data_IF_850270603619
#
_entry.id   IF_850270603619
#
_cell.length_a   1.000
_cell.length_b   1.000
_cell.length_c   1.000
_cell.angle_alpha   90.00
_cell.angle_beta   90.00
_cell.angle_gamma   90.00
#
_symmetry.space_group_name_H-M   'P 1'
#
loop_
_entity.id
_entity.type
_entity.pdbx_description
1 polymer ?
#
# COMPACT_ATOMS: atom_id res chain seq x y z
N UNK A 1 -19.05 -22.76 -23.68
CA UNK A 1 -18.60 -23.10 -22.00
C UNK A 1 -20.23 -23.91 -21.88
N UNK A 2 -19.53 -24.82 -20.59
CA UNK A 2 -20.95 -25.61 -20.28
C UNK A 2 -21.79 -24.56 -18.98
N UNK A 3 -21.32 -23.87 -19.23
CA UNK A 3 -22.34 -22.69 -17.93
C UNK A 3 -23.37 -21.81 -18.57
N UNK A 4 -24.23 -21.82 -17.86
CA UNK A 4 -25.85 -21.27 -18.79
C UNK A 4 -25.60 -20.11 -19.25
N UNK A 5 -26.51 -19.76 -19.72
CA UNK A 5 -26.00 -18.53 -21.29
C UNK A 5 -25.67 -17.38 -20.52
N UNK A 6 -26.71 -16.64 -19.45
CA UNK A 6 -26.52 -15.46 -18.85
C UNK A 6 -24.77 -15.37 -18.35
N UNK A 7 -24.68 -16.69 -17.80
CA UNK A 7 -23.00 -16.38 -17.52
C UNK A 7 -22.19 -16.59 -18.48
N UNK A 8 -22.40 -16.97 -19.04
CA UNK A 8 -21.56 -16.74 -20.46
C UNK A 8 -21.16 -15.52 -21.19
N UNK A 9 -22.88 -14.80 -21.18
CA UNK A 9 -22.40 -13.64 -21.78
C UNK A 9 -21.68 -13.06 -20.90
N UNK A 10 -21.87 -13.03 -19.08
CA UNK A 10 -20.87 -11.88 -18.61
C UNK A 10 -19.44 -12.65 -18.78
N UNK A 11 -19.13 -13.36 -19.40
CA UNK A 11 -17.73 -14.07 -19.17
C UNK A 11 -17.35 -12.88 -20.76
N UNK A 12 -18.27 -12.98 -21.80
CA UNK A 12 -17.67 -12.56 -22.84
C UNK A 12 -17.42 -10.82 -22.73
N UNK A 13 -18.30 -10.16 -22.14
CA UNK A 13 -18.21 -9.00 -21.56
C UNK A 13 -16.98 -8.44 -21.03
N UNK A 14 -16.38 -9.67 -20.03
CA UNK A 14 -15.25 -9.58 -19.35
C UNK A 14 -13.93 -9.79 -20.12
N UNK A 15 -13.86 -11.07 -20.99
CA UNK A 15 -12.90 -11.76 -21.50
C UNK A 15 -12.78 -11.50 -22.92
N UNK A 16 -12.16 -10.52 -23.29
CA UNK A 16 -11.72 -10.43 -24.63
C UNK A 16 -11.39 -11.26 -25.27
N UNK A 17 -12.18 -12.31 -26.30
CA UNK A 17 -11.12 -13.37 -26.85
C UNK A 17 -11.60 -12.60 -28.73
N UNK A 18 -10.26 -12.78 -29.16
CA UNK A 18 -9.64 -12.77 -30.80
C UNK A 18 -10.62 -13.51 -31.37
N UNK A 19 -11.64 -14.02 -31.63
CA UNK A 19 -12.59 -15.02 -32.16
C UNK A 19 -13.71 -14.82 -31.07
N UNK A 20 -14.95 -14.90 -32.31
CA UNK A 20 -16.66 -15.07 -31.33
C UNK A 20 -16.75 -16.48 -31.16
N UNK A 21 -17.56 -16.82 -30.37
CA UNK A 21 -17.74 -17.65 -29.25
C UNK A 21 -19.69 -17.54 -29.39
N UNK A 22 -20.27 -18.22 -29.49
CA UNK A 22 -21.54 -18.39 -29.14
C UNK A 22 -21.92 -19.74 -27.76
N UNK A 23 -23.09 -18.87 -27.15
CA UNK A 23 -23.58 -20.65 -26.35
C UNK A 23 -24.80 -21.22 -27.02
N UNK A 24 -24.69 -22.17 -27.38
CA UNK A 24 -25.92 -23.17 -27.97
C UNK A 24 -26.63 -23.22 -26.27
N UNK A 25 -26.86 -23.13 -25.58
CA UNK A 25 -27.83 -22.97 -24.39
C UNK A 25 -29.11 -21.89 -24.58
N UNK A 26 -30.25 -22.81 -24.27
CA UNK A 26 -31.64 -22.05 -23.83
C UNK A 26 -31.06 -20.42 -22.92
N UNK A 27 -32.11 -19.52 -23.25
CA UNK A 27 -31.37 -18.39 -22.11
C UNK A 27 -32.58 -18.85 -21.25
N UNK A 28 -31.80 -18.58 -20.04
CA UNK A 28 -32.49 -19.13 -18.74
C UNK A 28 -32.46 -17.83 -17.75
N UNK A 29 -32.73 -16.77 -17.69
CA UNK A 29 -32.59 -15.10 -16.98
C UNK A 29 -32.36 -14.86 -15.35
N UNK A 30 -32.48 -16.33 -14.94
CA UNK A 30 -32.73 -16.55 -13.45
C UNK A 30 -31.33 -17.22 -13.23
N UNK A 31 -30.48 -18.23 -14.02
CA UNK A 31 -29.45 -18.60 -14.02
C UNK A 31 -28.02 -18.03 -13.57
N UNK A 32 -27.99 -16.63 -13.30
CA UNK A 32 -27.22 -15.18 -12.71
C UNK A 32 -27.78 -14.67 -12.13
N UNK A 33 -27.22 -14.47 -10.37
CA UNK A 33 -28.02 -13.43 -9.75
C UNK A 33 -26.86 -12.93 -9.42
N UNK A 34 -26.34 -11.32 -9.24
CA UNK A 34 -25.58 -10.94 -8.41
C UNK A 34 -25.85 -9.73 -7.56
N UNK A 35 -25.44 -10.28 -6.89
CA UNK A 35 -26.37 -9.19 -5.10
C UNK A 35 -25.01 -8.48 -4.68
N UNK A 36 -25.59 -6.93 -4.24
CA UNK A 36 -24.30 -6.75 -3.59
C UNK A 36 -25.23 -6.48 -2.11
N UNK A 37 -24.00 -6.66 -1.23
CA UNK A 37 -23.82 -6.25 0.10
C UNK A 37 -22.79 -5.81 0.85
N UNK A 38 -23.37 -4.54 1.90
CA UNK A 38 -22.29 -4.42 2.83
C UNK A 38 -22.17 -5.23 4.04
N UNK A 39 -23.03 -6.41 3.84
CA UNK A 39 -22.49 -7.85 4.84
C UNK A 39 -22.46 -9.13 3.81
N UNK A 40 -21.47 -9.22 3.45
CA UNK A 40 -21.63 -10.79 2.38
C UNK A 40 -21.69 -11.89 3.11
N UNK A 41 -21.57 -12.09 4.18
CA UNK A 41 -21.58 -13.15 5.39
C UNK A 41 -23.12 -13.21 5.75
N UNK A 42 -23.62 -12.75 6.04
CA UNK A 42 -25.19 -12.22 5.91
C UNK A 42 -26.15 -12.47 4.88
N UNK A 43 -25.33 -12.25 4.29
CA UNK A 43 -26.15 -12.32 2.71
C UNK A 43 -26.18 -13.94 2.32
N UNK A 44 -24.46 -14.44 2.18
CA UNK A 44 -24.30 -15.98 1.68
C UNK A 44 -25.15 -16.47 3.02
N UNK A 45 -25.26 -16.61 4.19
CA UNK A 45 -26.08 -17.06 4.97
C UNK A 45 -28.05 -16.98 4.66
N UNK A 46 -28.42 -16.01 4.01
CA UNK A 46 -29.22 -15.72 3.22
C UNK A 46 -29.65 -16.37 2.21
N UNK A 47 -29.06 -16.75 1.40
CA UNK A 47 -28.40 -17.19 -0.29
C UNK A 47 -28.99 -18.60 0.07
N UNK A 48 -27.70 -19.35 1.44
CA UNK A 48 -28.07 -20.55 1.94
C UNK A 48 -29.37 -21.37 2.77
N UNK A 49 -29.64 -20.22 2.86
CA UNK A 49 -31.20 -20.64 3.20
C UNK A 49 -32.09 -20.63 2.30
N UNK A 50 -31.90 -19.47 1.73
CA UNK A 50 -33.21 -19.80 0.20
C UNK A 50 -33.01 -20.86 -0.92
N UNK A 51 -31.45 -21.23 -0.72
CA UNK A 51 -31.98 -22.62 -1.27
C UNK A 51 -31.62 -23.97 -0.59
N UNK A 52 -31.72 -23.66 0.29
CA UNK A 52 -32.79 -24.69 0.92
C UNK A 52 -33.71 -24.86 1.06
N UNK A 53 -34.39 -23.81 1.34
CA UNK A 53 -35.81 -23.58 1.26
C UNK A 53 -36.41 -24.43 -0.19
N UNK A 54 -35.91 -23.86 -1.61
CA UNK A 54 -36.39 -24.54 -2.60
C UNK A 54 -35.55 -25.69 -2.96
N UNK A 55 -35.11 -26.20 -2.16
CA UNK A 55 -34.73 -27.83 -2.08
C UNK A 55 -34.06 -28.04 -2.49
N UNK A 56 -32.63 -27.46 -2.99
CA UNK A 56 -31.52 -27.94 -3.79
C UNK A 56 -30.64 -28.55 -2.81
N UNK A 57 -29.98 -29.62 -3.21
CA UNK A 57 -29.42 -30.62 -2.25
C UNK A 57 -28.05 -29.86 -2.22
N UNK A 58 -27.30 -30.22 -1.22
CA UNK A 58 -26.01 -29.91 -0.53
C UNK A 58 -24.85 -29.89 -1.15
N UNK A 59 -24.72 -31.15 -2.30
CA UNK A 59 -24.01 -31.90 -2.71
C UNK A 59 -23.83 -30.81 -4.35
N UNK A 60 -24.99 -30.37 -4.48
CA UNK A 60 -25.37 -29.16 -6.00
C UNK A 60 -24.76 -28.15 -5.74
N UNK A 61 -24.16 -27.80 -4.05
CA UNK A 61 -24.08 -26.07 -4.26
C UNK A 61 -22.85 -26.37 -3.81
N UNK A 62 -21.62 -25.30 -4.68
CA UNK A 62 -20.04 -25.00 -4.11
C UNK A 62 -20.15 -23.48 -3.97
N UNK A 63 -19.55 -23.31 -3.11
CA UNK A 63 -19.06 -22.03 -2.42
C UNK A 63 -17.67 -21.51 -2.51
N UNK A 64 -17.36 -20.73 -3.13
CA UNK A 64 -15.92 -20.42 -4.05
C UNK A 64 -15.69 -19.29 -3.55
N UNK A 65 -15.15 -18.68 -2.35
CA UNK A 65 -14.43 -17.21 -1.52
C UNK A 65 -12.92 -17.06 -2.39
N UNK A 66 -13.22 -15.70 -2.61
CA UNK A 66 -11.94 -15.11 -3.10
C UNK A 66 -11.15 -14.13 -2.26
N UNK A 67 -11.10 -14.54 -1.12
CA UNK A 67 -10.72 -13.49 0.14
C UNK A 67 -9.65 -14.62 0.25
N UNK A 68 -8.63 -13.50 1.16
CA UNK A 68 -7.31 -14.83 1.60
C UNK A 68 -7.58 -15.99 2.49
N UNK A 69 -8.25 -15.86 3.50
CA UNK A 69 -9.12 -16.59 4.92
C UNK A 69 -10.49 -17.26 4.22
N UNK A 70 -11.26 -18.51 4.49
CA UNK A 70 -12.60 -18.97 4.54
C UNK A 70 -13.48 -18.17 5.28
N UNK A 71 -14.27 -18.49 5.06
CA UNK A 71 -15.52 -18.00 5.11
C UNK A 71 -15.92 -18.50 6.95
N UNK A 72 -15.91 -18.14 7.78
CA UNK A 72 -16.60 -18.27 9.37
C UNK A 72 -18.14 -18.27 9.30
N UNK A 73 -18.62 -19.73 8.80
CA UNK A 73 -20.05 -19.92 9.51
C UNK A 73 -20.35 -19.89 10.25
N UNK A 74 -21.42 -19.74 10.84
CA UNK A 74 -22.69 -20.03 12.03
C UNK A 74 -22.93 -21.26 12.28
N UNK A 75 -23.15 -21.60 13.12
CA UNK A 75 -23.23 -23.19 13.92
C UNK A 75 -23.95 -23.86 12.73
N UNK A 76 -25.35 -23.30 12.57
CA UNK A 76 -26.34 -23.85 11.53
C UNK A 76 -26.06 -23.87 9.96
N UNK A 77 -24.94 -23.48 9.48
CA UNK A 77 -24.45 -23.29 8.35
C UNK A 77 -23.26 -24.29 8.25
N UNK A 78 -22.29 -24.77 9.36
CA UNK A 78 -21.19 -25.57 9.41
C UNK A 78 -20.73 -26.91 7.98
N UNK A 79 -22.10 -27.34 7.71
CA UNK A 79 -22.25 -28.19 6.58
C UNK A 79 -21.81 -27.77 5.22
N UNK A 80 -21.77 -26.79 5.33
CA UNK A 80 -21.12 -25.97 3.87
C UNK A 80 -19.81 -25.90 3.77
N UNK A 81 -18.95 -25.97 5.09
CA UNK A 81 -17.43 -26.14 5.22
C UNK A 81 -16.71 -26.78 4.06
N UNK A 82 -17.55 -28.13 4.60
CA UNK A 82 -16.46 -29.11 3.25
C UNK A 82 -17.10 -29.06 1.61
N UNK A 83 -17.88 -28.03 1.69
CA UNK A 83 -18.68 -27.84 0.25
C UNK A 83 -18.41 -26.07 0.15
N UNK A 84 -17.04 -25.43 0.70
CA UNK A 84 -16.27 -24.15 0.87
C UNK A 84 -14.77 -24.41 0.25
N UNK A 85 -14.64 -23.59 -1.02
CA UNK A 85 -13.29 -23.55 -1.26
C UNK A 85 -12.84 -22.59 -2.28
N UNK A 86 -11.39 -21.95 -1.74
CA UNK A 86 -10.45 -20.97 -2.47
C UNK A 86 -10.76 -21.03 -3.60
N UNK A 87 -11.33 -19.62 -5.04
CA UNK A 87 -10.85 -20.01 -6.52
C UNK A 87 -9.97 -20.43 -6.65
N UNK A 88 -8.22 -20.24 -5.89
CA UNK A 88 -6.81 -21.25 -6.29
C UNK A 88 -7.01 -22.38 -6.43
N UNK A 89 -8.05 -23.30 -5.60
CA UNK A 89 -8.75 -24.56 -5.73
C UNK A 89 -9.52 -24.62 -6.53
N UNK A 90 -10.39 -24.57 -7.18
CA UNK A 90 -11.67 -24.26 -7.95
C UNK A 90 -11.65 -24.99 -9.79
N UNK A 91 -10.23 -25.29 -9.83
CA UNK A 91 -9.86 -25.04 -11.53
C UNK A 91 -10.45 -26.69 -11.94
N UNK A 92 -11.08 -26.86 -12.69
CA UNK A 92 -11.66 -28.08 -13.35
C UNK A 92 -12.65 -28.89 -12.36
N UNK A 93 -12.98 -27.98 -11.58
CA UNK A 93 -14.43 -28.21 -10.91
C UNK A 93 -15.83 -27.84 -11.67
N UNK A 94 -16.53 -28.63 -11.93
CA UNK A 94 -18.23 -28.29 -12.50
C UNK A 94 -19.25 -28.79 -11.36
N UNK A 95 -20.11 -27.66 -11.27
CA UNK A 95 -21.17 -27.47 -9.88
C UNK A 95 -22.04 -27.22 -10.65
N UNK A 96 -23.53 -27.86 -10.09
CA UNK A 96 -25.00 -27.01 -10.85
C UNK A 96 -24.91 -25.74 -9.95
N UNK A 97 -24.63 -25.32 -8.51
CA UNK A 97 -25.40 -24.23 -8.25
C UNK A 97 -23.65 -23.69 -8.04
N UNK A 98 -23.49 -22.84 -8.00
CA UNK A 98 -21.80 -21.76 -7.46
C UNK A 98 -22.55 -20.45 -6.85
N UNK A 99 -21.98 -20.54 -5.16
CA UNK A 99 -22.23 -19.02 -5.14
C UNK A 99 -20.04 -18.38 -4.97
N UNK A 100 -20.63 -17.34 -5.74
CA UNK A 100 -19.13 -16.59 -5.40
C UNK A 100 -19.33 -15.20 -4.48
N UNK A 101 -18.68 -15.76 -3.90
CA UNK A 101 -18.43 -14.73 -2.41
C UNK A 101 -17.04 -14.21 -2.94
N UNK A 102 -17.35 -13.07 -3.29
CA UNK A 102 -16.13 -12.03 -3.54
C UNK A 102 -16.15 -10.40 -2.72
N UNK A 103 -15.26 -10.50 -1.53
CA UNK A 103 -14.78 -9.61 -0.37
C UNK A 103 -14.46 -8.72 -1.19
N UNK A 104 -13.82 -7.90 -0.59
CA UNK A 104 -12.91 -6.39 -0.67
C UNK A 104 -11.99 -6.60 -1.36
N UNK A 105 -11.08 -7.74 -1.33
CA UNK A 105 -10.12 -8.04 -2.32
C UNK A 105 -10.25 -8.98 -3.22
N UNK A 106 -10.73 -8.22 -4.41
CA UNK A 106 -10.59 -9.11 -5.76
C UNK A 106 -9.55 -8.75 -6.47
N UNK A 107 -8.19 -9.78 -6.43
CA UNK A 107 -6.96 -8.77 -7.15
C UNK A 107 -7.24 -8.68 -8.77
N UNK A 108 -7.83 -9.80 -9.72
CA UNK A 108 -8.59 -9.39 -10.88
C UNK A 108 -9.33 -9.99 -11.08
N UNK A 109 -9.72 -10.01 -12.69
CA UNK A 109 -11.53 -10.21 -13.23
C UNK A 109 -10.82 -11.62 -14.03
N UNK A 110 -9.63 -12.12 -13.44
CA UNK A 110 -9.11 -13.64 -14.01
C UNK A 110 -10.01 -14.68 -12.61
N UNK A 111 -9.74 -14.48 -11.44
CA UNK A 111 -10.50 -15.09 -10.41
C UNK A 111 -12.15 -14.55 -10.85
N UNK A 112 -12.28 -14.15 -10.73
CA UNK A 112 -14.12 -14.02 -10.71
C UNK A 112 -14.16 -15.05 -12.33
N UNK A 113 -13.89 -14.70 -13.47
CA UNK A 113 -13.90 -15.37 -14.70
C UNK A 113 -13.88 -17.03 -14.11
N UNK A 114 -12.73 -17.14 -13.49
CA UNK A 114 -12.66 -18.61 -12.96
C UNK A 114 -13.73 -19.66 -12.27
N UNK A 115 -14.32 -18.70 -11.14
CA UNK A 115 -15.16 -19.04 -10.17
C UNK A 115 -16.85 -19.02 -10.97
N UNK A 116 -16.80 -17.71 -11.58
CA UNK A 116 -18.23 -17.61 -12.93
C UNK A 116 -18.28 -19.20 -13.66
N UNK A 117 -17.04 -19.41 -14.30
CA UNK A 117 -17.15 -20.67 -15.33
C UNK A 117 -17.31 -22.01 -14.62
N UNK A 118 -17.71 -21.77 -13.31
CA UNK A 118 -17.68 -23.03 -12.45
C UNK A 118 -18.99 -23.45 -12.19
N UNK A 119 -19.99 -22.17 -12.75
CA UNK A 119 -21.56 -22.98 -12.64
C UNK A 119 -22.12 -23.94 -13.74
N UNK A 120 -22.76 -24.88 -13.39
CA UNK A 120 -23.58 -25.53 -14.85
C UNK A 120 -24.76 -25.63 -15.02
N UNK A 121 -25.70 -24.60 -13.64
CA UNK A 121 -26.94 -24.33 -13.40
C UNK A 121 -27.35 -23.43 -13.30
N UNK A 122 -26.72 -22.69 -12.00
CA UNK A 122 -26.64 -21.25 -11.71
C UNK A 122 -25.67 -20.94 -10.95
N UNK A 123 -25.26 -19.91 -11.37
CA UNK A 123 -24.05 -19.06 -10.31
C UNK A 123 -25.14 -17.71 -9.69
N UNK A 124 -24.61 -17.75 -8.39
CA UNK A 124 -24.74 -16.46 -7.55
C UNK A 124 -23.66 -15.59 -7.13
N UNK A 125 -23.56 -14.50 -7.32
CA UNK A 125 -22.41 -13.65 -7.24
C UNK A 125 -22.19 -12.86 -5.95
N UNK A 126 -22.35 -12.91 -4.87
CA UNK A 126 -22.04 -11.87 -3.67
C UNK A 126 -20.57 -10.85 -3.49
N UNK A 127 -21.48 -10.07 -3.67
CA UNK A 127 -20.74 -8.63 -4.10
C UNK A 127 -20.25 -7.62 -2.58
N UNK A 128 -19.18 -7.68 -2.07
CA UNK A 128 -19.17 -6.51 -0.58
C UNK A 128 -19.56 -5.02 -1.60
N UNK A 129 -20.22 -4.79 -1.57
CA UNK A 129 -20.85 -3.24 -1.83
C UNK A 129 -19.56 -2.26 -2.23
N UNK A 130 -18.53 -2.72 -1.97
CA UNK A 130 -17.29 -1.99 -1.58
C UNK A 130 -16.02 -2.50 -2.34
N UNK A 131 -16.32 -3.91 -2.89
CA UNK A 131 -15.35 -4.31 -3.69
C UNK A 131 -14.88 -3.78 -4.85
N UNK A 132 -15.70 -3.05 -5.66
CA UNK A 132 -15.43 -2.18 -6.82
C UNK A 132 -14.69 -0.62 -6.85
N UNK A 133 -14.71 -0.60 -5.48
CA UNK A 133 -14.27 0.90 -5.22
C UNK A 133 -12.93 1.24 -5.89
N UNK A 134 -12.16 0.15 -5.95
CA UNK A 134 -10.67 -0.23 -5.43
C UNK A 134 -10.38 -0.75 -7.02
N UNK A 135 -11.07 -0.92 -7.96
CA UNK A 135 -10.70 -2.05 -9.07
C UNK A 135 -11.02 -0.81 -10.56
N UNK A 136 -10.69 0.48 -10.87
CA UNK A 136 -10.62 1.36 -11.58
C UNK A 136 -10.28 0.37 -12.87
N UNK A 137 -9.59 -0.08 -13.46
CA UNK A 137 -9.56 -1.11 -14.46
C UNK A 137 -10.05 -2.62 -14.67
N UNK A 138 -10.71 -2.94 -14.19
CA UNK A 138 -11.31 -4.29 -13.72
C UNK A 138 -12.93 -3.81 -14.48
N UNK A 139 -12.82 -5.31 -15.62
CA UNK A 139 -14.10 -5.18 -17.26
C UNK A 139 -14.81 -5.63 -16.13
N UNK A 140 -15.33 -6.51 -15.63
CA UNK A 140 -16.10 -7.15 -14.41
C UNK A 140 -16.82 -5.96 -13.77
N UNK A 141 -15.86 -4.78 -13.21
CA UNK A 141 -16.61 -3.82 -12.72
C UNK A 141 -17.28 -2.71 -13.09
N UNK A 142 -16.72 -2.83 -14.80
CA UNK A 142 -16.95 -1.53 -15.96
C UNK A 142 -18.75 -2.71 -15.71
N UNK A 143 -18.45 -3.79 -16.63
CA UNK A 143 -19.69 -4.29 -16.61
C UNK A 143 -21.32 -4.69 -15.94
N UNK A 144 -20.62 -4.50 -14.55
CA UNK A 144 -21.89 -4.65 -13.16
C UNK A 144 -21.85 -3.31 -13.18
N UNK A 145 -21.35 -1.96 -13.28
CA UNK A 145 -21.51 -0.60 -12.86
C UNK A 145 -22.67 -0.54 -14.25
N UNK A 146 -22.44 -0.73 -15.54
CA UNK A 146 -23.62 -0.71 -16.35
C UNK A 146 -24.75 -1.13 -16.70
N UNK A 147 -24.62 -2.34 -15.77
CA UNK A 147 -26.21 -2.97 -15.74
C UNK A 147 -26.73 -2.55 -14.26
N UNK A 148 -26.13 -2.23 -13.23
CA UNK A 148 -26.42 -1.63 -11.69
C UNK A 148 -26.26 -0.07 -11.80
N UNK A 149 -27.33 1.25 -11.98
CA UNK A 149 -26.46 2.24 -11.53
C UNK A 149 -26.54 2.85 -10.46
N UNK A 150 -27.19 2.03 -9.34
CA UNK A 150 -26.88 1.79 -7.89
C UNK A 150 -25.89 2.31 -7.38
N UNK A 151 -24.64 1.22 -8.31
CA UNK A 151 -22.88 1.34 -7.54
C UNK A 151 -22.53 2.64 -8.15
N UNK A 152 -23.07 2.85 -9.98
CA UNK A 152 -22.25 3.92 -9.89
C UNK A 152 -22.77 5.02 -9.03
N UNK A 153 -23.97 5.18 -8.74
CA UNK A 153 -23.92 6.34 -7.83
C UNK A 153 -23.50 5.73 -6.23
N UNK A 154 -23.43 4.61 -5.78
CA UNK A 154 -22.41 4.47 -4.50
C UNK A 154 -20.76 4.78 -4.63
N UNK A 155 -20.28 4.40 -5.82
CA UNK A 155 -19.04 4.96 -6.18
C UNK A 155 -18.64 6.78 -6.57
N UNK A 156 -19.97 7.37 -6.81
CA UNK A 156 -19.76 8.39 -7.06
C UNK A 156 -20.12 9.21 -5.51
N UNK A 157 -20.90 8.64 -4.47
CA UNK A 157 -20.88 8.75 -2.73
C UNK A 157 -19.63 8.73 -2.44
N UNK A 158 -19.14 7.62 -2.80
CA UNK A 158 -18.05 7.36 -1.79
C UNK A 158 -16.58 7.58 -2.68
N UNK A 159 -16.03 8.29 -3.72
CA UNK A 159 -15.38 8.69 -4.53
C UNK A 159 -14.20 9.40 -3.59
N UNK A 160 -13.07 8.54 -3.68
CA UNK A 160 -12.03 8.81 -2.16
C UNK A 160 -11.98 10.66 -2.32
N UNK A 161 -12.02 10.98 -1.03
CA UNK A 161 -12.48 12.59 -1.03
C UNK A 161 -11.64 13.42 -1.25
N UNK A 162 -11.32 14.05 -2.19
CA UNK A 162 -10.53 15.34 -2.78
C UNK A 162 -9.48 15.94 -1.42
N UNK A 163 -8.26 16.21 -2.35
CA UNK A 163 -7.55 16.72 -0.93
C UNK A 163 -7.88 17.62 -0.10
N UNK A 164 -8.99 18.31 -0.60
CA UNK A 164 -9.35 19.55 0.48
C UNK A 164 -10.50 18.75 1.05
N UNK A 165 -10.64 17.43 1.49
CA UNK A 165 -11.51 16.68 2.66
C UNK A 165 -10.86 16.91 3.82
N UNK A 166 -9.67 16.17 3.00
CA UNK A 166 -8.72 15.90 4.36
C UNK A 166 -8.03 17.17 5.84
N UNK A 167 -8.75 18.39 5.45
CA UNK A 167 -8.35 19.20 5.78
C UNK A 167 -6.74 19.46 6.34
N UNK A 168 -5.66 19.35 4.79
CA UNK A 168 -4.81 19.37 4.35
C UNK A 168 -3.74 20.97 4.66
N UNK A 169 -3.13 21.26 5.83
CA UNK A 169 -2.16 22.21 5.54
C UNK A 169 -0.58 21.68 5.00
N UNK A 170 -0.92 22.16 3.80
CA UNK A 170 0.62 22.39 3.50
C UNK A 170 1.78 22.62 4.22
N UNK A 171 3.21 21.91 4.00
CA UNK A 171 4.18 22.34 4.70
C UNK A 171 5.20 22.78 3.74
N UNK A 172 5.50 23.99 3.53
CA UNK A 172 6.14 24.52 2.50
C UNK A 172 8.00 23.77 2.62
N UNK A 173 7.82 22.66 1.58
CA UNK A 173 9.31 21.70 2.02
C UNK A 173 9.63 21.93 -0.14
N UNK A 174 10.71 22.31 -0.21
CA UNK A 174 10.79 22.36 -2.21
C UNK A 174 10.60 20.77 -2.59
N UNK A 175 9.72 20.24 -3.35
CA UNK A 175 10.05 19.38 -4.10
C UNK A 175 9.24 17.82 -3.30
N UNK A 176 8.57 18.03 -2.12
CA UNK A 176 7.57 17.50 -1.32
C UNK A 176 6.23 18.14 -1.19
N UNK A 177 5.54 17.15 -1.55
CA UNK A 177 4.03 17.06 -1.13
C UNK A 177 3.88 16.82 0.34
N UNK A 178 4.21 17.58 1.87
CA UNK A 178 3.93 17.17 2.58
C UNK A 178 2.82 18.14 3.64
N UNK A 179 2.17 17.47 4.49
CA UNK A 179 1.10 17.81 4.45
C UNK A 179 0.57 17.62 6.26
N UNK A 180 0.06 18.47 6.93
CA UNK A 180 -0.60 18.39 8.39
C UNK A 180 -2.18 18.16 7.96
N UNK A 181 -2.50 16.79 8.56
CA UNK A 181 -3.69 16.52 8.49
C UNK A 181 -4.41 17.12 9.81
N UNK A 182 -5.05 17.80 10.20
CA UNK A 182 -5.88 18.59 11.27
C UNK A 182 -6.76 17.18 11.85
N UNK A 183 -7.90 16.91 10.80
CA UNK A 183 -8.75 15.85 11.04
C UNK A 183 -7.91 14.96 11.48
N UNK A 184 -6.74 13.78 10.52
CA UNK A 184 -6.31 13.48 11.60
C UNK A 184 -5.40 13.33 12.43
N UNK A 185 -4.82 14.40 12.96
CA UNK A 185 -3.59 14.58 13.54
C UNK A 185 -2.13 14.32 13.39
N UNK A 186 -2.26 13.99 12.06
CA UNK A 186 -0.67 13.44 11.40
C UNK A 186 -0.27 13.91 10.61
N UNK A 187 0.60 13.88 10.06
CA UNK A 187 1.79 14.58 8.87
C UNK A 187 1.41 13.50 7.78
N UNK A 188 0.68 13.95 6.65
CA UNK A 188 0.58 13.30 5.46
C UNK A 188 1.60 13.44 4.02
N UNK A 189 2.30 12.63 3.85
CA UNK A 189 3.44 12.56 2.84
C UNK A 189 2.74 12.42 1.46
N UNK A 190 2.33 12.73 0.27
CA UNK A 190 2.04 12.76 -0.90
C UNK A 190 2.70 12.26 -2.35
N UNK A 191 2.25 11.04 -2.24
CA UNK A 191 3.44 10.25 -3.54
C UNK A 191 2.86 10.65 -5.26
N UNK A 192 3.40 11.69 -6.02
CA UNK A 192 2.88 11.71 -7.27
C UNK A 192 3.50 10.79 -8.00
N UNK A 193 2.97 9.97 -9.13
CA UNK A 193 3.68 9.12 -10.27
C UNK A 193 4.22 7.66 -9.65
N UNK A 194 4.71 6.87 -10.38
CA UNK A 194 5.02 5.56 -10.29
C UNK A 194 6.32 5.36 -9.49
N UNK A 195 7.22 5.98 -9.74
CA UNK A 195 9.03 5.89 -8.98
C UNK A 195 8.81 6.69 -7.53
N UNK A 196 9.51 6.14 -6.90
CA UNK A 196 9.20 6.03 -5.44
C UNK A 196 10.53 7.27 -5.11
N UNK A 197 9.90 8.31 -5.11
CA UNK A 197 11.00 9.46 -4.88
C UNK A 197 11.81 9.64 -3.83
N UNK A 198 13.18 9.29 -3.60
CA UNK A 198 13.79 8.98 -2.94
C UNK A 198 14.02 10.18 -1.36
N UNK A 199 13.51 11.69 -1.69
CA UNK A 199 13.58 12.39 -1.19
C UNK A 199 12.41 12.30 0.07
N UNK A 200 11.57 12.36 -0.41
CA UNK A 200 10.08 11.45 0.14
C UNK A 200 10.32 10.58 1.33
N UNK A 201 11.58 9.96 0.78
CA UNK A 201 11.67 8.31 1.75
C UNK A 201 12.50 8.85 3.10
N UNK A 202 13.46 9.60 2.36
CA UNK A 202 14.05 10.35 3.42
C UNK A 202 13.12 11.17 4.51
N UNK A 203 12.72 11.31 4.33
CA UNK A 203 11.39 13.09 4.88
C UNK A 203 10.15 11.85 5.77
N UNK A 204 10.02 10.78 5.33
CA UNK A 204 9.39 9.76 5.89
C UNK A 204 10.09 9.45 7.39
N UNK A 205 11.63 8.88 6.75
CA UNK A 205 12.19 7.96 7.97
C UNK A 205 12.48 9.26 8.74
N UNK A 206 12.74 10.57 8.46
CA UNK A 206 12.73 11.43 9.48
C UNK A 206 12.00 11.88 10.44
N UNK A 207 10.39 11.77 9.39
CA UNK A 207 9.40 12.40 10.46
C UNK A 207 9.04 11.16 11.64
N UNK A 208 8.89 9.92 11.24
CA UNK A 208 9.25 8.25 11.49
C UNK A 208 10.26 8.71 12.74
N UNK A 209 11.17 9.37 12.76
CA UNK A 209 11.95 9.28 13.76
C UNK A 209 11.96 9.90 14.88
N UNK A 210 11.78 11.59 14.55
CA UNK A 210 11.18 12.72 14.96
C UNK A 210 9.92 12.94 15.73
N UNK A 211 9.02 12.19 15.51
CA UNK A 211 7.73 12.33 15.35
C UNK A 211 7.39 11.12 16.21
N UNK A 212 6.26 11.59 17.23
CA UNK A 212 5.69 10.27 17.95
C UNK A 212 3.88 10.57 17.07
N UNK A 213 3.95 11.38 16.27
CA UNK A 213 2.56 11.65 15.05
C UNK A 213 2.44 10.33 14.22
N UNK A 214 1.19 10.21 13.76
CA UNK A 214 0.93 9.45 12.54
C UNK A 214 1.15 9.84 11.47
N UNK A 215 1.75 8.80 10.60
CA UNK A 215 2.47 9.20 8.90
C UNK A 215 1.41 8.51 8.11
N UNK A 216 0.92 9.36 7.13
CA UNK A 216 -0.01 8.85 5.97
C UNK A 216 1.07 8.57 4.80
N UNK A 217 1.01 7.75 4.55
CA UNK A 217 1.74 7.89 2.73
C UNK A 217 0.57 7.49 1.33
N UNK A 218 0.00 8.87 1.12
CA UNK A 218 -0.46 8.95 -0.53
C UNK A 218 0.03 8.44 -1.68
N UNK A 219 -0.59 7.92 -2.39
CA UNK A 219 -0.27 8.12 -3.66
C UNK A 219 -1.50 8.07 -4.34
N UNK A 220 -1.45 9.14 -5.00
CA UNK A 220 -2.82 9.41 -6.26
C UNK A 220 -4.53 9.47 -5.33
N UNK A 221 -4.93 8.96 -5.25
CA UNK A 221 -6.46 8.61 -4.73
C UNK A 221 -6.08 7.23 -3.82
N UNK A 222 -5.49 6.59 -3.55
CA UNK A 222 -5.29 6.08 -2.66
C UNK A 222 -4.13 6.46 -1.39
N UNK A 223 -4.40 6.75 -0.32
CA UNK A 223 -3.77 6.63 1.27
C UNK A 223 -3.91 5.52 2.13
N UNK A 224 -2.16 4.87 1.43
CA UNK A 224 -2.27 4.72 2.76
C UNK A 224 -1.39 4.61 3.86
N UNK A 225 -1.87 4.35 4.63
CA UNK A 225 -1.56 4.41 5.91
C UNK A 225 -0.25 3.75 6.58
N UNK A 226 0.73 4.84 7.00
CA UNK A 226 1.88 4.21 7.34
C UNK A 226 1.83 4.21 8.56
N UNK A 227 1.39 2.92 9.11
CA UNK A 227 1.10 2.79 10.69
C UNK A 227 2.13 3.52 11.28
N UNK A 228 2.12 4.03 12.18
CA UNK A 228 3.31 4.58 13.24
C UNK A 228 3.23 3.81 14.52
N UNK A 229 2.65 2.61 14.68
CA UNK A 229 2.52 1.73 15.61
C UNK A 229 4.15 1.06 15.53
N UNK A 230 4.87 1.64 14.58
CA UNK A 230 5.80 0.73 14.88
C UNK A 230 6.79 1.88 15.51
N UNK A 231 6.75 2.62 16.40
CA UNK A 231 7.84 3.57 17.49
C UNK A 231 9.10 3.25 16.96
N UNK A 232 9.94 4.39 15.93
CA UNK A 232 11.24 4.00 15.99
C UNK A 232 11.54 4.68 16.78
N UNK A 233 11.49 4.88 17.90
CA UNK A 233 12.03 5.13 19.55
C UNK A 233 11.90 3.99 20.57
N UNK A 234 11.46 2.95 20.06
CA UNK A 234 11.75 1.73 20.48
C UNK A 234 12.77 0.56 19.45
N UNK A 235 12.95 0.69 18.11
CA UNK A 235 13.59 0.22 17.47
C UNK A 235 14.84 0.05 17.24
N UNK A 236 15.77 -0.58 18.00
CA UNK A 236 17.46 -1.22 17.70
C UNK A 236 17.19 -0.97 16.09
N UNK A 237 18.61 -0.42 15.28
CA UNK A 237 18.75 -0.89 13.84
C UNK A 237 18.40 -2.45 13.57
N UNK A 238 18.73 -3.29 14.36
CA UNK A 238 18.29 -4.79 13.84
C UNK A 238 16.82 -5.04 13.82
N UNK A 239 16.03 -4.46 14.44
CA UNK A 239 14.65 -3.97 13.95
C UNK A 239 14.32 -3.99 12.73
N UNK A 240 15.34 -2.16 12.49
CA UNK A 240 14.67 -1.76 11.17
C UNK A 240 15.54 -2.07 10.12
N UNK A 241 16.58 -3.19 10.18
CA UNK A 241 17.05 -3.66 9.08
C UNK A 241 16.01 -4.74 8.57
N UNK A 242 15.49 -5.08 9.57
CA UNK A 242 14.41 -6.73 9.07
C UNK A 242 13.18 -6.14 8.05
N UNK A 243 13.46 -4.46 7.77
CA UNK A 243 12.40 -3.62 6.44
C UNK A 243 11.38 -3.39 7.57
N UNK A 244 10.68 -2.32 7.21
CA UNK A 244 9.85 -1.47 7.95
C UNK A 244 8.01 -2.18 7.73
N UNK A 245 8.23 -3.06 8.81
CA UNK A 245 6.72 -4.08 9.05
C UNK A 245 5.74 -3.02 8.45
N UNK A 246 5.03 -2.91 7.16
CA UNK A 246 3.87 -2.20 7.20
C UNK A 246 2.78 -2.60 7.44
N UNK A 247 2.08 -2.36 8.74
CA UNK A 247 0.68 -2.62 9.36
C UNK A 247 -0.16 -1.61 8.54
N UNK A 248 -0.20 -2.30 6.87
CA UNK A 248 -1.83 -1.52 5.94
C UNK A 248 -3.03 -1.10 6.91
N UNK A 249 -3.04 -0.27 7.83
CA UNK A 249 -4.21 0.17 7.99
C UNK A 249 -4.87 0.73 7.09
N UNK A 250 -6.23 0.21 6.11
CA UNK A 250 -6.32 0.51 5.63
C UNK A 250 -7.23 1.81 5.53
N UNK A 251 -8.06 2.69 4.69
CA UNK A 251 -9.18 3.79 5.03
C UNK A 251 -9.97 3.03 3.71
N UNK A 252 -11.38 2.18 4.73
CA UNK A 252 -12.22 1.98 3.64
C UNK A 252 -13.28 2.69 4.39
N UNK A 253 -14.58 2.92 3.30
CA UNK A 253 -15.56 3.44 3.82
C UNK A 253 -16.50 3.19 4.50
N UNK A 254 -16.76 3.79 5.84
CA UNK A 254 -17.65 3.25 6.76
C UNK A 254 -19.33 3.39 6.80
N UNK A 255 -19.68 2.45 6.76
CA UNK A 255 -21.09 2.73 6.22
C UNK A 255 -21.96 2.82 7.49
N UNK A 256 -21.78 3.11 8.37
CA UNK A 256 -22.08 3.74 9.96
C UNK A 256 -21.65 5.23 9.66
N UNK A 257 -20.90 5.79 9.74
CA UNK A 257 -20.45 7.29 9.81
C UNK A 257 -20.43 7.61 8.55
N UNK A 258 -20.77 6.82 7.53
CA UNK A 258 -20.67 7.58 6.19
C UNK A 258 -19.65 8.65 5.57
N UNK A 259 -18.41 7.85 5.50
CA UNK A 259 -17.20 8.86 5.88
C UNK A 259 -15.93 7.79 5.41
N UNK A 260 -15.12 8.07 4.93
CA UNK A 260 -13.75 7.28 5.06
C UNK A 260 -12.87 7.36 5.85
N UNK A 261 -12.86 6.12 6.56
CA UNK A 261 -12.07 5.98 8.00
C UNK A 261 -11.53 4.96 7.91
N UNK A 262 -10.55 5.51 9.02
CA UNK A 262 -9.12 4.20 9.39
C UNK A 262 -10.19 2.81 9.75
N UNK A 263 -9.74 2.20 9.54
CA UNK A 263 -10.16 0.78 9.91
C UNK A 263 -9.30 -0.25 10.73
N UNK A 264 -9.55 -0.90 11.58
CA UNK A 264 -8.58 -2.05 12.15
C UNK A 264 -9.21 -3.61 12.11
N UNK A 265 -8.40 -4.75 11.54
CA UNK A 265 -9.32 -6.11 11.91
C UNK A 265 -9.52 -6.25 12.65
N UNK A 266 -10.18 -6.76 13.60
CA UNK A 266 -10.54 -7.30 15.04
C UNK A 266 -10.49 -8.38 15.09
N UNK A 267 -10.33 -8.98 16.55
CA UNK A 267 -10.20 -10.81 16.19
C UNK A 267 -10.56 -11.71 15.83
N UNK A 268 -11.87 -11.64 14.91
CA UNK A 268 -12.88 -12.49 14.27
C UNK A 268 -12.80 -11.26 12.60
N UNK A 269 -11.19 -10.61 12.39
CA UNK A 269 -10.28 -10.58 10.92
C UNK A 269 -11.54 -9.73 10.39
N UNK A 270 -12.87 -9.06 11.17
CA UNK A 270 -13.28 -7.82 10.45
C UNK A 270 -13.25 -6.70 10.96
N UNK A 271 -13.27 -5.66 10.18
CA UNK A 271 -13.05 -4.29 9.74
C UNK A 271 -14.29 -3.51 10.19
N UNK A 272 -13.41 -2.77 11.83
CA UNK A 272 -14.11 -1.84 12.01
C UNK A 272 -13.44 -0.98 11.99
N UNK A 273 -14.14 0.27 11.91
CA UNK A 273 -14.48 1.52 12.02
C UNK A 273 -13.82 2.14 13.07
N UNK A 274 -12.67 2.88 13.39
CA UNK A 274 -11.73 3.69 14.29
C UNK A 274 -12.82 5.14 14.68
N UNK A 275 -13.08 5.64 13.70
CA UNK A 275 -14.12 6.60 14.06
C UNK A 275 -15.30 6.44 14.60
N UNK A 276 -16.19 5.18 14.53
CA UNK A 276 -17.15 4.47 15.23
C UNK A 276 -17.10 4.19 16.40
N UNK A 277 -15.78 3.51 16.58
CA UNK A 277 -15.75 2.33 17.41
C UNK A 277 -15.28 2.95 19.01
N UNK A 278 -15.01 5.01 19.20
CA UNK A 278 -14.50 5.15 20.31
C UNK A 278 -13.33 4.27 20.93
N UNK A 279 -12.84 3.34 20.71
CA UNK A 279 -11.81 2.54 20.87
C UNK A 279 -10.39 3.17 20.53
N UNK A 280 -10.93 4.46 19.77
CA UNK A 280 -9.33 5.03 19.68
C UNK A 280 -8.40 5.70 20.74
N UNK A 281 -9.27 5.74 21.83
CA UNK A 281 -8.89 6.48 22.82
C UNK A 281 -8.42 5.38 23.85
N UNK A 282 -8.32 4.01 23.55
CA UNK A 282 -7.91 2.55 24.10
C UNK A 282 -6.63 2.31 23.62
N UNK A 283 -6.23 2.25 22.02
CA UNK A 283 -5.53 1.87 21.25
C UNK A 283 -4.31 2.88 21.30
N UNK A 284 -4.93 4.25 21.05
CA UNK A 284 -4.03 5.67 20.80
C UNK A 284 -4.12 6.54 21.98
N UNK A 285 -3.41 6.39 23.30
CA UNK A 285 -2.93 7.84 23.82
C UNK A 285 -2.60 8.51 23.20
N UNK A 286 -2.76 8.84 22.03
CA UNK A 286 -2.22 9.80 21.81
C UNK A 286 -2.08 11.32 22.80
N UNK A 287 -0.66 11.44 23.13
CA UNK A 287 -0.92 12.86 24.01
C UNK A 287 -2.00 13.87 23.52
N UNK A 288 -2.53 14.66 23.99
CA UNK A 288 -3.16 15.67 23.44
C UNK A 288 -2.45 16.97 23.10
N UNK A 289 -1.86 16.78 22.34
CA UNK A 289 -0.87 17.48 21.30
C UNK A 289 -1.17 18.87 21.07
N UNK A 290 -0.71 19.64 22.16
CA UNK A 290 -0.91 21.32 21.95
C UNK A 290 -0.41 21.89 20.36
N UNK A 291 -1.26 22.79 19.99
CA UNK A 291 -0.88 23.37 18.60
C UNK A 291 0.55 23.76 18.55
N UNK A 292 0.90 24.08 20.02
CA UNK A 292 2.62 24.98 20.25
C UNK A 292 3.66 23.51 19.75
N UNK A 293 3.23 22.26 20.08
CA UNK A 293 3.80 21.17 20.27
C UNK A 293 4.12 20.81 18.13
N UNK A 294 3.23 20.88 17.65
CA UNK A 294 2.56 20.78 16.25
C UNK A 294 3.43 21.75 15.49
N UNK A 295 3.63 23.18 15.94
CA UNK A 295 4.61 24.25 15.37
C UNK A 295 5.98 23.58 15.48
N UNK A 296 6.35 23.37 16.97
CA UNK A 296 7.35 22.91 16.50
C UNK A 296 8.44 22.09 16.11
N UNK A 297 7.71 20.83 15.86
CA UNK A 297 8.03 20.04 15.04
C UNK A 297 7.79 20.78 13.46
N UNK A 298 6.96 20.99 13.22
CA UNK A 298 6.80 21.65 11.87
C UNK A 298 7.98 22.90 11.03
N UNK A 299 8.20 23.92 12.24
CA UNK A 299 9.70 24.65 12.78
C UNK A 299 10.95 24.04 12.61
N UNK A 300 11.40 22.43 13.12
CA UNK A 300 12.07 22.02 12.76
C UNK A 300 12.25 21.46 11.38
N UNK A 301 11.56 21.06 10.84
CA UNK A 301 11.33 20.47 9.34
C UNK A 301 11.56 21.54 8.80
N UNK A 302 11.33 22.94 8.84
CA UNK A 302 11.33 23.89 8.06
C UNK A 302 12.91 24.94 8.04
N UNK A 303 12.92 24.77 9.48
CA UNK A 303 14.73 24.90 9.85
C UNK A 303 15.69 23.57 8.78
N UNK A 304 15.40 22.53 8.98
CA UNK A 304 15.77 21.51 8.11
C UNK A 304 15.50 21.80 6.77
N UNK A 305 14.81 22.51 6.21
CA UNK A 305 14.20 22.49 4.54
C UNK A 305 15.27 23.58 4.21
N UNK A 306 15.16 24.92 4.98
CA UNK A 306 15.68 26.38 4.25
C UNK A 306 17.07 26.41 5.00
N UNK A 307 17.87 25.15 4.96
CA UNK A 307 19.28 25.54 5.02
C UNK A 307 19.65 26.04 6.41
N UNK A 308 19.11 26.37 7.44
CA UNK A 308 19.51 26.79 8.20
C UNK A 308 20.70 25.84 8.95
N UNK A 309 21.95 26.99 9.44
CA UNK A 309 22.68 26.28 9.85
C UNK A 309 22.97 25.19 11.14
N UNK A 310 21.89 25.39 11.71
CA UNK A 310 21.20 24.88 12.83
C UNK A 310 20.78 22.99 12.35
N UNK A 311 21.68 21.95 12.73
CA UNK A 311 21.20 20.72 12.62
C UNK A 311 20.94 20.84 13.64
N UNK A 312 19.35 19.96 14.03
CA UNK A 312 18.78 20.20 15.31
C UNK A 312 19.89 18.72 15.85
N UNK A 313 20.16 19.22 17.37
CA UNK A 313 21.06 17.92 17.78
C UNK A 313 19.71 16.57 18.60
N UNK A 314 19.92 15.57 18.46
CA UNK A 314 20.84 15.19 17.62
C UNK A 314 20.89 14.83 16.65
N UNK A 315 21.82 15.08 15.72
CA UNK A 315 22.03 14.98 14.26
C UNK A 315 21.77 13.62 13.89
N UNK A 316 20.14 12.91 13.19
CA UNK A 316 20.54 11.60 12.88
C UNK A 316 20.72 12.03 11.05
N UNK A 317 20.94 10.06 11.00
CA UNK A 317 21.45 10.16 9.34
C UNK A 317 20.05 11.00 8.14
N UNK A 318 18.83 10.82 8.85
CA UNK A 318 18.27 11.68 7.89
C UNK A 318 18.05 12.84 7.62
N UNK A 319 17.96 13.46 8.71
CA UNK A 319 18.56 14.89 8.77
C UNK A 319 19.76 15.89 8.37
N UNK A 320 21.04 14.29 7.93
CA UNK A 320 22.23 15.06 7.90
C UNK A 320 21.92 14.28 6.54
N UNK A 321 21.61 13.53 5.81
CA UNK A 321 21.06 13.04 4.46
C UNK A 321 19.99 14.42 3.61
N UNK A 322 18.87 14.50 4.25
CA UNK A 322 17.88 15.66 4.28
C UNK A 322 18.91 17.17 3.88
N UNK A 323 19.59 17.60 4.89
CA UNK A 323 20.66 18.72 4.57
C UNK A 323 21.53 18.89 3.64
N UNK A 324 22.21 17.57 3.28
CA UNK A 324 23.02 17.46 2.17
C UNK A 324 22.43 17.19 0.78
N UNK A 325 20.90 16.57 0.66
CA UNK A 325 20.12 16.89 -0.45
C UNK A 325 20.01 18.05 -0.66
N UNK A 326 19.54 19.20 0.34
CA UNK A 326 19.05 20.68 -0.17
C UNK A 326 20.36 21.52 -0.75
N UNK A 327 21.46 20.86 -0.45
CA UNK A 327 22.74 21.59 -1.23
C UNK A 327 22.73 21.26 -2.55
N UNK A 328 22.09 20.34 -3.35
CA UNK A 328 21.93 20.02 -4.67
C UNK A 328 21.38 21.26 -5.04
N UNK A 329 21.85 21.16 -6.64
CA UNK A 329 21.40 21.50 -7.83
C UNK A 329 19.77 20.52 -8.39
N UNK A 330 18.91 21.49 -8.67
CA UNK A 330 17.67 20.39 -9.19
C UNK A 330 17.85 19.69 -10.58
N UNK A 331 19.31 19.89 -11.01
CA UNK A 331 19.88 18.59 -11.80
C UNK A 331 20.79 17.59 -11.31
N UNK A 332 20.72 17.99 -10.16
CA UNK A 332 21.17 17.17 -9.48
C UNK A 332 20.30 16.32 -8.25
N UNK A 333 19.47 16.36 -7.77
CA UNK A 333 18.54 16.05 -7.44
C UNK A 333 17.29 15.08 -8.48
N UNK A 334 17.15 15.65 -9.43
CA UNK A 334 16.99 14.70 -10.71
C UNK A 334 17.83 13.61 -11.52
N UNK A 335 18.53 13.76 -11.31
CA UNK A 335 20.04 12.55 -11.51
C UNK A 335 19.84 11.70 -10.78
N UNK A 336 19.91 12.44 -8.72
CA UNK A 336 19.53 11.33 -8.21
C UNK A 336 18.28 10.93 -7.90
N UNK A 337 17.53 11.23 -7.98
CA UNK A 337 15.90 10.50 -7.74
C UNK A 337 15.69 9.29 -9.38
N UNK A 338 16.56 9.38 -10.07
CA UNK A 338 16.26 8.57 -11.70
C UNK A 338 17.32 7.14 -11.25
N UNK A 339 18.08 7.26 -10.12
CA UNK A 339 19.08 6.02 -10.02
C UNK A 339 18.90 5.32 -8.50
N UNK A 340 18.55 6.36 -7.62
CA UNK A 340 17.90 5.54 -5.95
C UNK A 340 17.06 5.14 -5.80
N UNK A 341 15.96 4.21 -7.08
CA UNK A 341 15.12 3.42 -6.86
C UNK A 341 15.04 2.77 -5.96
N UNK A 342 14.40 2.53 -5.01
CA UNK A 342 14.49 2.22 -3.26
C UNK A 342 13.46 1.11 -3.76
N UNK A 343 14.30 -0.23 -3.80
CA UNK A 343 13.76 -1.84 -3.66
C UNK A 343 14.10 -2.46 -2.34
N UNK A 344 14.82 -2.04 -1.22
CA UNK A 344 15.08 -2.65 -0.12
C UNK A 344 14.73 -1.80 0.94
N UNK A 345 14.45 -2.03 2.07
CA UNK A 345 13.92 -0.88 3.23
C UNK A 345 15.10 -1.19 4.11
N UNK A 346 16.25 -2.08 3.74
CA UNK A 346 17.47 -2.02 4.92
C UNK A 346 18.26 0.01 5.40
N UNK A 347 17.61 0.28 6.21
CA UNK A 347 18.16 1.77 6.62
C UNK A 347 19.08 1.89 7.04
N UNK A 348 20.29 1.36 7.18
CA UNK A 348 21.25 1.75 6.26
C UNK A 348 22.02 1.66 5.36
N UNK A 349 21.71 0.70 4.36
CA UNK A 349 22.08 0.66 3.49
C UNK A 349 21.46 1.70 2.41
N UNK A 350 20.09 2.09 3.02
CA UNK A 350 19.41 3.07 2.29
C UNK A 350 20.11 4.48 2.25
N UNK A 351 20.46 4.86 3.76
CA UNK A 351 21.18 5.74 4.46
C UNK A 351 22.63 6.10 3.56
N UNK A 352 23.09 4.97 3.19
CA UNK A 352 24.36 4.79 3.27
C UNK A 352 24.80 4.84 1.40
N UNK A 353 23.67 4.53 0.92
CA UNK A 353 23.35 4.75 -0.46
C UNK A 353 23.08 6.32 -1.05
N UNK A 354 22.16 6.41 -0.23
CA UNK A 354 21.36 8.14 -0.62
C UNK A 354 22.96 8.93 -0.10
N UNK A 355 23.91 8.60 1.03
CA UNK A 355 24.64 9.83 0.79
C UNK A 355 26.65 9.73 -0.02
N UNK A 356 26.27 8.35 -0.01
CA UNK A 356 27.18 8.05 -1.53
C UNK A 356 27.13 8.84 -2.48
N UNK A 357 25.46 8.59 -2.78
CA UNK A 357 25.19 9.12 -4.56
C UNK A 357 25.61 10.68 -4.61
N UNK A 358 25.17 11.19 -3.64
CA UNK A 358 25.39 12.57 -3.07
C UNK A 358 26.92 13.23 -3.44
N UNK A 359 27.80 12.48 -2.38
CA UNK A 359 29.45 12.36 -2.66
C UNK A 359 29.78 12.36 -4.05
N UNK A 360 28.86 11.46 -4.58
CA UNK A 360 29.67 11.05 -5.85
C UNK A 360 29.10 12.11 -7.15
N UNK A 361 27.88 12.66 -6.82
CA UNK A 361 27.00 13.61 -7.65
C UNK A 361 28.22 14.91 -7.26
N UNK A 362 28.33 15.07 -6.57
CA UNK A 362 29.18 16.84 -6.18
C UNK A 362 30.82 16.71 -6.17
N UNK A 363 31.31 15.43 -6.35
CA UNK A 363 32.34 15.60 -6.59
C UNK A 363 33.24 15.22 -8.36
N UNK A 364 33.89 16.30 -8.28
CA UNK A 364 34.54 16.60 -9.89
C UNK A 364 34.98 15.16 -10.30
N UNK A 365 34.47 15.38 -12.00
CA UNK A 365 35.16 14.03 -12.70
C UNK A 365 36.69 13.70 -12.27
N UNK A 366 36.82 12.43 -12.10
CA UNK A 366 37.81 12.07 -12.20
C UNK A 366 38.38 11.99 -10.35
N UNK A 367 37.96 12.62 -9.75
CA UNK A 367 38.11 12.52 -8.15
C UNK A 367 37.82 11.14 -7.30
N UNK A 368 39.34 11.22 -6.06
CA UNK A 368 39.00 10.09 -6.02
C UNK A 368 38.14 9.52 -4.65
N UNK A 369 37.02 8.45 -4.63
CA UNK A 369 36.47 8.46 -3.30
C UNK A 369 36.80 7.18 -2.60
N UNK A 370 37.23 6.91 -1.65
CA UNK A 370 37.60 6.02 -1.15
C UNK A 370 36.59 5.70 0.59
N UNK A 371 36.53 4.17 0.55
CA UNK A 371 35.54 3.51 0.95
C UNK A 371 36.04 3.91 2.50
N UNK A 372 36.99 3.59 3.06
CA UNK A 372 37.39 3.75 4.06
C UNK A 372 37.54 5.56 4.93
N UNK A 373 37.63 6.32 3.83
CA UNK A 373 37.28 7.77 4.18
C UNK A 373 35.90 8.53 4.25
N UNK A 374 34.71 7.37 2.92
CA UNK A 374 33.05 7.81 3.25
C UNK A 374 32.79 7.24 4.73
N UNK A 375 33.50 6.15 4.62
CA UNK A 375 32.54 5.31 6.33
C UNK A 375 33.10 6.09 7.68
N UNK A 376 33.81 6.58 7.39
CA UNK A 376 34.81 7.15 8.34
C UNK A 376 33.99 8.68 8.34
N UNK A 377 34.08 9.35 7.50
CA UNK A 377 33.68 10.82 7.56
C UNK A 377 31.94 10.72 7.35
N UNK A 378 31.07 9.77 7.38
CA UNK A 378 29.67 9.64 7.44
C UNK A 378 29.40 9.51 9.02
N UNK A 379 30.46 8.42 9.71
CA UNK A 379 30.46 8.06 10.69
C UNK A 379 30.79 9.24 12.10
N UNK A 380 31.69 10.08 11.41
CA UNK A 380 32.47 11.06 12.81
C UNK A 380 30.98 12.25 12.40
N UNK A 381 30.54 12.61 11.18
CA UNK A 381 29.68 13.30 10.90
C UNK A 381 28.37 13.19 11.92
N UNK A 382 27.76 11.98 12.01
CA UNK A 382 26.45 11.78 12.26
C UNK A 382 26.85 10.78 13.82
N UNK A 383 26.84 12.15 14.97
CA UNK A 383 27.23 10.41 16.10
C UNK A 383 25.90 9.67 16.47
N UNK A 384 24.77 9.40 15.64
CA UNK A 384 23.94 8.66 16.15
C UNK A 384 24.12 7.50 15.11
N UNK A 385 24.98 7.76 14.18
CA UNK A 385 25.21 5.82 13.39
C UNK A 385 26.05 5.41 14.87
N UNK A 386 27.10 5.84 15.24
CA UNK A 386 28.00 5.25 16.33
C UNK A 386 27.12 4.87 17.83
N UNK A 387 26.11 5.71 18.08
CA UNK A 387 25.36 5.03 19.04
C UNK A 387 24.27 3.77 18.74
N UNK A 388 23.86 4.03 17.22
CA UNK A 388 22.52 2.74 17.13
C UNK A 388 23.10 1.81 15.78
N UNK A 389 24.16 2.31 15.41
CA UNK A 389 24.43 1.29 14.31
C UNK A 389 25.90 0.23 14.85
N UNK A 390 26.09 -1.25 14.64
CA UNK A 390 27.25 -2.05 14.59
C UNK A 390 28.05 -1.28 12.84
N UNK A 391 29.31 -0.84 13.76
CA UNK A 391 30.30 -0.56 12.59
C UNK A 391 30.48 -1.12 11.57
N UNK A 392 30.16 -2.52 11.78
CA UNK A 392 30.74 -3.59 10.35
C UNK A 392 29.35 -3.33 9.70
N UNK A 393 28.12 -3.37 9.87
CA UNK A 393 27.25 -3.32 9.38
C UNK A 393 27.13 -1.73 8.73
N UNK A 394 27.40 -0.46 8.71
CA UNK A 394 27.98 -0.09 7.85
C UNK A 394 28.70 0.54 7.37
N UNK A 395 30.06 -0.35 7.37
CA UNK A 395 31.07 -0.51 6.52
C UNK A 395 30.62 -1.23 5.71
N UNK A 396 29.76 -2.36 5.50
CA UNK A 396 29.18 -3.17 4.72
C UNK A 396 28.30 -2.46 3.78
N UNK A 397 27.35 -1.60 4.37
CA UNK A 397 26.42 -0.75 3.75
C UNK A 397 27.06 0.03 2.65
N UNK A 398 28.07 0.80 3.01
CA UNK A 398 29.02 1.78 2.09
C UNK A 398 29.50 0.96 1.02
N UNK A 399 30.66 0.10 1.13
CA UNK A 399 30.72 -0.80 0.45
C UNK A 399 30.06 -1.36 -0.36
N UNK A 400 28.68 -1.70 -0.21
CA UNK A 400 27.39 -2.55 -1.31
C UNK A 400 26.99 -1.03 -1.90
N UNK A 401 27.01 -0.23 -1.78
CA UNK A 401 26.36 1.19 -2.18
C UNK A 401 27.27 1.29 -3.57
N UNK A 402 28.65 1.99 -3.29
CA UNK A 402 30.03 1.56 -4.05
C UNK A 402 29.74 0.54 -5.00
N UNK A 403 29.05 -0.53 -5.03
CA UNK A 403 29.34 -1.45 -5.65
C UNK A 403 27.87 -1.32 -6.95
N UNK A 404 27.39 -1.37 -6.27
CA UNK A 404 25.96 -0.49 -7.09
C UNK A 404 25.92 0.85 -7.97
N UNK A 405 26.66 1.46 -7.49
CA UNK A 405 27.70 2.68 -7.98
C UNK A 405 28.29 2.60 -9.20
N UNK A 406 29.36 1.53 -8.91
CA UNK A 406 29.80 0.98 -9.86
C UNK A 406 29.41 0.18 -10.89
N UNK A 407 28.61 -0.75 -10.65
CA UNK A 407 27.12 -1.31 -11.77
C UNK A 407 26.52 -0.09 -12.83
N UNK A 408 26.26 0.52 -11.80
CA UNK A 408 25.25 2.33 -12.91
C UNK A 408 26.68 2.83 -13.61
N UNK A 409 27.82 2.99 -13.64
CA UNK A 409 28.88 3.62 -14.35
C UNK A 409 29.06 4.73 -13.67
N UNK A 410 28.71 5.29 -12.67
CA UNK A 410 28.53 6.43 -12.12
C UNK A 410 29.94 6.99 -11.20
N UNK A 411 30.57 5.65 -11.22
CA UNK A 411 32.40 5.42 -10.62
C UNK A 411 32.66 4.16 -11.16
N UNK A 412 34.48 4.49 -11.46
CA UNK A 412 35.26 3.31 -12.09
C UNK A 412 35.87 3.02 -10.66
N UNK A 413 36.28 1.93 -10.87
CA UNK A 413 37.01 0.90 -10.01
C UNK A 413 38.56 1.39 -10.47
N UNK A 414 39.29 2.00 -9.27
CA UNK A 414 40.66 2.03 -9.63
C UNK A 414 41.49 0.91 -8.89
N UNK A 415 40.94 0.46 -7.34
CA UNK A 415 41.70 -0.04 -6.60
C UNK A 415 40.54 -1.16 -6.18
N UNK A 416 40.81 -1.78 -4.80
CA UNK A 416 39.85 -2.52 -3.84
C UNK A 416 39.84 -0.91 -2.80
N UNK A 417 38.39 -0.66 -3.10
CA UNK A 417 38.00 0.02 -2.05
C UNK A 417 38.43 1.51 -2.66
N UNK A 418 38.77 2.00 -3.71
CA UNK A 418 38.95 2.96 -4.45
C UNK A 418 38.49 3.14 -5.59
N UNK A 419 37.75 4.65 -5.78
CA UNK A 419 36.51 4.89 -7.37
C UNK A 419 36.96 5.95 -7.41
N UNK A 420 36.71 6.28 -8.68
CA UNK A 420 37.22 7.65 -9.79
C UNK A 420 35.59 7.77 -10.17
N UNK A 421 34.83 8.99 -9.60
CA UNK A 421 33.82 9.81 -10.06
C UNK A 421 34.11 9.78 -12.28
N UNK A 422 32.95 9.77 -12.19
CA UNK A 422 33.15 9.97 -13.77
C UNK A 422 31.74 11.04 -14.23
N UNK A 423 32.67 11.53 -15.39
CA UNK A 423 31.46 12.38 -16.36
C UNK A 423 30.42 11.50 -16.46
N UNK A 424 28.91 12.35 -16.09
CA UNK A 424 27.68 11.74 -16.43
C UNK A 424 27.30 12.23 -17.54
N UNK A 425 27.38 11.55 -18.33
CA UNK A 425 26.76 11.62 -19.77
C UNK A 425 25.35 11.80 -19.82
N UNK A 426 25.05 13.00 -19.91
CA UNK A 426 23.40 13.46 -19.96
C UNK A 426 22.33 12.43 -20.53
#
# INVERSE_FOLDING_TARGET
MRSPRPVFERLQQVIVSSYEQDSTREDDPDSLEELFSDNPMEQLQKTLQDLENAKILLKDILVIYLTQNPPNYQPEYRKYEDRTISVYKCRGLEVPVVIVLAGRCIDNDVMLSCAYSRATSRCIAIYDSLAFIDLPNSQFAAALMTEHPSIKQLQTTMAWPSLDKWHLTPIDVQGINLYWSDYWHGWVLLKFGEQVDPFLILWLLHILYTSFLPVYLGKDEQVKVLNPYHRMNKYSIEQLSKGIVYDDIPFLWCPSCKQWARVMKNAEDEWICLECSREMDLFFELPHFSSEMVQHYVQLALALAENKSLLPEPITPFSYSLHRWSLLNEKQREQLTRYCSWVDLNIPLCIARFLTGIEIITAQPGQQLENTYLQQHFWEQCPWLGENVDRTVWNQAVASCMGTWLTRRWVQKKEKGVYLTLHQKE
#
